data_IF_084928244548
#
_entry.id   IF_084928244548
#
_cell.length_a   1.000
_cell.length_b   1.000
_cell.length_c   1.000
_cell.angle_alpha   90.00
_cell.angle_beta   90.00
_cell.angle_gamma   90.00
#
_symmetry.space_group_name_H-M   'P 1'
#
loop_
_entity.id
_entity.type
_entity.pdbx_description
1 polymer ?
#
# COMPACT_ATOMS: atom_id res chain seq x y z
N UNK A 1 44.33 -9.80 -16.94
CA UNK A 1 43.76 -8.95 -16.22
C UNK A 1 42.54 -8.01 -17.07
N UNK A 2 41.85 -8.70 -17.21
CA UNK A 2 40.41 -7.91 -17.85
C UNK A 2 39.60 -7.64 -16.82
N UNK A 3 40.04 -5.71 -17.01
CA UNK A 3 39.26 -4.71 -16.20
C UNK A 3 37.37 -5.40 -17.04
N UNK A 4 36.97 -6.22 -16.37
CA UNK A 4 35.05 -5.85 -16.32
C UNK A 4 34.96 -4.72 -16.32
N UNK A 5 34.36 -4.11 -17.13
CA UNK A 5 33.36 -2.66 -16.47
C UNK A 5 32.57 -2.31 -15.84
N UNK A 6 32.95 -2.09 -14.57
CA UNK A 6 31.90 -2.22 -13.63
C UNK A 6 30.49 -1.65 -13.74
N UNK A 7 29.98 -2.29 -14.47
CA UNK A 7 28.59 -1.13 -15.02
C UNK A 7 27.37 -1.59 -13.54
N UNK A 8 26.70 -0.13 -13.41
CA UNK A 8 26.11 -0.61 -11.99
C UNK A 8 24.77 -1.97 -11.87
N UNK A 9 24.42 -2.77 -11.22
CA UNK A 9 23.40 -3.84 -11.45
C UNK A 9 22.57 -2.70 -11.66
N UNK A 10 21.34 -2.76 -12.24
CA UNK A 10 20.50 -1.99 -12.33
C UNK A 10 18.80 -3.17 -11.72
N UNK A 11 18.56 -3.15 -10.76
CA UNK A 11 17.50 -4.47 -10.09
C UNK A 11 16.03 -4.08 -10.78
N UNK A 12 16.01 -2.69 -11.27
CA UNK A 12 14.39 -2.74 -12.09
C UNK A 12 14.47 -3.12 -13.21
N UNK A 13 15.51 -4.04 -13.68
CA UNK A 13 15.51 -4.68 -15.04
C UNK A 13 15.26 -5.84 -15.30
N UNK A 14 15.37 -6.65 -13.73
CA UNK A 14 15.16 -7.93 -13.28
C UNK A 14 13.80 -7.96 -12.98
N UNK A 15 12.61 -7.02 -13.00
CA UNK A 15 11.37 -7.30 -12.99
C UNK A 15 10.17 -6.90 -14.23
N UNK A 16 9.68 -8.04 -14.35
CA UNK A 16 8.28 -7.32 -15.30
C UNK A 16 7.55 -6.48 -15.35
N UNK A 17 7.30 -6.69 -14.31
CA UNK A 17 6.48 -5.09 -13.41
C UNK A 17 6.91 -5.00 -12.51
N UNK A 18 7.30 -3.59 -12.08
CA UNK A 18 7.69 -2.80 -11.00
C UNK A 18 7.05 -2.78 -9.50
N UNK A 19 7.17 -2.82 -8.39
CA UNK A 19 6.44 -2.29 -7.24
C UNK A 19 5.35 -3.36 -6.85
N UNK A 20 4.00 -2.23 -6.10
CA UNK A 20 2.98 -2.99 -6.58
C UNK A 20 1.81 -2.94 -7.49
N UNK A 21 2.56 -2.88 -8.90
CA UNK A 21 2.40 -2.72 -9.75
C UNK A 21 2.25 -4.42 -10.71
N UNK A 22 3.03 -5.46 -10.13
CA UNK A 22 2.82 -6.67 -10.50
C UNK A 22 1.92 -7.18 -9.59
N UNK A 23 0.76 -6.92 -8.82
CA UNK A 23 0.05 -7.20 -8.22
C UNK A 23 -1.31 -7.93 -9.25
N UNK A 24 -1.74 -9.43 -9.03
CA UNK A 24 -3.02 -9.71 -9.24
C UNK A 24 -3.98 -8.47 -9.89
N UNK A 25 -4.70 -8.35 -10.97
CA UNK A 25 -5.97 -7.22 -11.08
C UNK A 25 -6.74 -7.71 -10.09
N UNK A 26 -7.40 -6.67 -9.61
CA UNK A 26 -8.19 -6.89 -8.41
C UNK A 26 -9.69 -7.32 -8.56
N UNK A 27 -9.81 -7.14 -10.16
CA UNK A 27 -11.60 -7.70 -10.33
C UNK A 27 -10.96 -9.89 -10.71
N UNK A 28 -9.71 -10.01 -11.09
CA UNK A 28 -9.43 -11.64 -11.06
C UNK A 28 -9.03 -12.02 -9.21
N UNK A 29 -9.02 -11.36 -8.63
CA UNK A 29 -8.46 -11.54 -7.40
C UNK A 29 -10.12 -11.76 -6.58
N UNK A 30 -10.91 -11.09 -6.80
CA UNK A 30 -12.20 -10.95 -6.40
C UNK A 30 -12.39 -12.14 -6.67
N UNK A 31 -12.52 -12.54 -7.97
CA UNK A 31 -13.51 -13.22 -8.28
C UNK A 31 -12.43 -14.84 -8.26
N UNK A 32 -11.43 -15.20 -7.81
CA UNK A 32 -10.42 -16.68 -7.37
C UNK A 32 -11.23 -16.54 -5.64
N UNK A 33 -11.03 -15.37 -5.01
CA UNK A 33 -11.63 -15.53 -3.21
C UNK A 33 -13.37 -15.65 -3.50
N UNK A 34 -13.68 -15.15 -4.47
CA UNK A 34 -15.21 -15.46 -4.22
C UNK A 34 -15.52 -16.89 -3.99
N UNK A 35 -16.06 -17.70 -3.17
CA UNK A 35 -16.72 -18.63 -2.67
C UNK A 35 -15.97 -19.57 -1.94
N UNK A 36 -14.32 -18.46 -1.32
CA UNK A 36 -13.67 -19.36 -0.52
C UNK A 36 -14.01 -18.49 0.94
N UNK A 37 -14.74 -17.78 1.05
CA UNK A 37 -15.38 -17.04 2.35
C UNK A 37 -16.20 -18.00 2.64
N UNK A 38 -16.14 -18.60 3.55
CA UNK A 38 -16.98 -19.44 4.58
C UNK A 38 -17.21 -18.71 6.08
N UNK A 39 -18.41 -18.67 6.75
CA UNK A 39 -18.72 -17.97 8.00
C UNK A 39 -17.77 -18.32 8.92
N UNK A 40 -17.18 -17.13 9.77
CA UNK A 40 -16.23 -17.44 10.40
C UNK A 40 -16.44 -18.32 11.52
N UNK A 41 -15.56 -19.23 11.68
CA UNK A 41 -15.54 -20.27 13.10
C UNK A 41 -15.53 -19.05 14.45
N UNK A 42 -16.31 -18.78 14.54
CA UNK A 42 -16.01 -17.82 16.23
C UNK A 42 -15.30 -19.14 17.36
N UNK A 43 -13.79 -19.57 17.61
CA UNK A 43 -13.79 -20.21 18.77
C UNK A 43 -13.76 -19.59 19.69
N UNK A 44 -13.33 -20.66 20.82
CA UNK A 44 -13.15 -20.48 22.14
C UNK A 44 -12.39 -19.19 22.70
N UNK A 45 -11.06 -18.93 21.66
CA UNK A 45 -10.42 -18.58 21.88
C UNK A 45 -9.77 -16.79 21.24
N UNK A 46 -10.69 -16.42 20.20
CA UNK A 46 -10.56 -15.22 20.23
C UNK A 46 -12.08 -15.42 18.39
N UNK A 47 -12.22 -14.24 18.45
CA UNK A 47 -12.85 -13.87 17.17
C UNK A 47 -12.05 -12.74 16.05
N UNK A 48 -12.05 -13.48 14.87
CA UNK A 48 -11.79 -12.62 13.49
C UNK A 48 -12.94 -11.51 13.33
N UNK A 49 -12.03 -10.35 13.86
CA UNK A 49 -13.03 -8.71 13.90
C UNK A 49 -12.40 -8.43 12.10
N UNK A 50 -11.74 -8.52 11.55
CA UNK A 50 -11.47 -8.28 10.06
C UNK A 50 -10.30 -9.37 9.07
N UNK A 51 -11.36 -9.53 8.16
CA UNK A 51 -10.74 -10.56 7.28
C UNK A 51 -11.46 -10.78 6.05
N UNK A 52 -11.61 -11.61 5.36
CA UNK A 52 -11.70 -11.96 3.54
C UNK A 52 -12.92 -10.95 3.39
N UNK A 53 -14.70 -11.27 4.42
CA UNK A 53 -15.59 -10.79 4.15
C UNK A 53 -15.69 -8.93 3.55
N UNK A 54 -14.64 -8.06 4.08
CA UNK A 54 -14.14 -6.84 3.84
C UNK A 54 -12.87 -6.79 2.96
N UNK A 55 -12.38 -7.29 2.57
CA UNK A 55 -10.80 -7.22 2.17
C UNK A 55 -10.29 -5.56 2.52
N UNK A 56 -9.87 -5.74 3.79
CA UNK A 56 -9.37 -4.36 4.16
C UNK A 56 -7.59 -4.77 4.49
N UNK A 57 -6.83 -4.41 4.79
CA UNK A 57 -5.55 -4.20 4.74
C UNK A 57 -4.71 -5.32 5.18
N UNK A 58 -5.43 -5.47 6.52
CA UNK A 58 -4.85 -6.64 7.15
C UNK A 58 -5.96 -7.35 8.08
N UNK A 59 -5.66 -8.61 8.03
CA UNK A 59 -6.00 -9.48 9.40
C UNK A 59 -6.33 -9.35 10.49
N UNK A 60 -7.61 -9.07 11.10
CA UNK A 60 -7.23 -8.55 12.75
C UNK A 60 -8.43 -9.55 13.66
N UNK A 61 -7.53 -10.45 14.59
CA UNK A 61 -7.86 -11.40 15.60
C UNK A 61 -8.00 -10.73 17.00
N UNK A 62 -8.97 -10.50 18.06
CA UNK A 62 -8.74 -10.82 18.91
C UNK A 62 -7.96 -11.47 20.18
N UNK A 63 -6.94 -10.86 20.82
CA UNK A 63 -7.02 -11.81 21.69
C UNK A 63 -7.89 -12.45 22.88
N UNK A 64 -7.78 -13.58 23.61
CA UNK A 64 -8.80 -13.53 24.90
C UNK A 64 -7.79 -12.45 26.13
N UNK A 65 -8.39 -12.01 26.90
CA UNK A 65 -8.06 -11.10 28.31
C UNK A 65 -8.59 -11.88 29.86
N UNK A 66 -7.94 -12.56 29.89
CA UNK A 66 -8.35 -13.55 31.18
C UNK A 66 -7.63 -12.44 31.74
N UNK A 67 -8.08 -12.37 33.40
CA UNK A 67 -8.86 -11.02 34.25
C UNK A 67 -9.08 -10.07 34.12
N UNK A 68 -9.16 -9.55 32.87
CA UNK A 68 -10.17 -8.41 32.90
C UNK A 68 -9.12 -7.13 32.41
N UNK A 69 -8.14 -7.66 31.91
CA UNK A 69 -7.44 -6.63 31.14
C UNK A 69 -7.42 -6.14 29.88
N UNK A 70 -7.31 -5.37 29.31
CA UNK A 70 -7.58 -4.16 28.52
C UNK A 70 -7.51 -5.02 27.35
N UNK A 71 -8.63 -5.14 26.06
CA UNK A 71 -8.77 -5.90 25.04
C UNK A 71 -8.02 -5.56 24.23
N UNK A 72 -6.88 -6.37 23.41
CA UNK A 72 -6.04 -6.23 22.55
C UNK A 72 -6.51 -7.58 21.17
N UNK A 73 -6.15 -6.82 19.79
CA UNK A 73 -5.69 -7.41 18.87
C UNK A 73 -4.73 -7.50 18.05
N UNK A 74 -4.11 -8.81 17.54
CA UNK A 74 -3.30 -9.25 16.48
C UNK A 74 -3.79 -8.98 15.14
N UNK A 75 -2.99 -7.97 14.49
CA UNK A 75 -3.17 -7.28 13.43
C UNK A 75 -1.82 -8.03 12.55
N UNK A 76 -2.03 -9.39 11.43
CA UNK A 76 -1.12 -10.19 10.39
C UNK A 76 -1.57 -9.87 9.58
N UNK A 77 -0.15 -9.27 8.11
CA UNK A 77 -0.15 -9.32 7.14
C UNK A 77 1.19 -9.94 6.32
N UNK A 78 0.82 -9.62 4.99
CA UNK A 78 2.53 -9.86 3.91
C UNK A 78 2.41 -9.17 2.96
N UNK A 79 3.31 -8.03 2.42
CA UNK A 79 3.55 -8.23 0.92
C UNK A 79 5.19 -7.96 1.19
N UNK A 80 4.97 -8.50 -0.50
CA UNK A 80 6.50 -8.42 -0.91
C UNK A 80 6.24 -8.16 -2.68
N UNK A 81 7.03 -7.48 -3.26
CA UNK A 81 7.19 -7.32 -4.24
C UNK A 81 8.50 -7.20 -5.19
N UNK A 82 8.63 -6.84 -6.36
CA UNK A 82 9.74 -6.75 -7.33
C UNK A 82 10.21 -5.39 -7.22
N UNK A 83 11.73 -4.94 -7.41
CA UNK A 83 12.56 -3.69 -7.63
C UNK A 83 11.55 -2.89 -7.93
N UNK A 84 11.44 -1.63 -7.45
CA UNK A 84 10.97 -0.26 -8.01
C UNK A 84 11.78 0.71 -8.15
N UNK A 85 13.20 0.32 -7.69
CA UNK A 85 14.75 1.13 -7.88
C UNK A 85 15.61 0.91 -7.76
N UNK A 86 16.56 0.92 -8.71
CA UNK A 86 18.33 0.39 -8.73
C UNK A 86 18.72 -0.22 -7.61
N UNK A 87 18.65 0.60 -6.38
CA UNK A 87 19.40 0.72 -5.44
C UNK A 87 18.87 -0.09 -4.39
N UNK A 88 19.88 -1.47 -4.32
CA UNK A 88 19.00 -2.57 -3.35
C UNK A 88 19.07 -1.94 -1.96
N UNK A 89 19.82 -1.27 -1.24
CA UNK A 89 19.29 -0.86 0.43
C UNK A 89 17.91 -0.18 0.17
N UNK A 90 17.86 0.86 -0.95
CA UNK A 90 16.53 1.54 -0.87
C UNK A 90 15.10 0.91 -1.41
N UNK A 91 15.05 -0.35 -2.36
CA UNK A 91 14.28 -1.62 -2.45
C UNK A 91 14.24 -1.88 -0.78
N UNK A 92 15.14 -2.47 -0.49
CA UNK A 92 14.84 -3.53 0.94
C UNK A 92 13.69 -2.30 2.16
N UNK A 93 14.47 -1.04 2.22
CA UNK A 93 13.71 0.42 2.77
C UNK A 93 12.51 0.31 2.37
N UNK A 94 12.03 0.68 1.15
CA UNK A 94 10.66 0.50 0.16
C UNK A 94 9.87 -0.22 0.41
N UNK A 95 10.09 -1.72 0.62
CA UNK A 95 9.64 -2.97 0.84
C UNK A 95 9.21 -2.94 2.18
N UNK A 96 10.25 -3.18 3.07
CA UNK A 96 10.01 -2.97 4.52
C UNK A 96 8.84 -1.71 4.93
N UNK A 97 9.15 -0.51 4.39
CA UNK A 97 8.07 0.50 4.85
C UNK A 97 6.76 0.24 3.91
N UNK A 98 6.58 -0.76 2.72
CA UNK A 98 5.57 -0.57 2.28
C UNK A 98 4.32 -1.88 3.65
N UNK A 99 5.25 -2.88 3.43
CA UNK A 99 5.16 -4.04 4.21
C UNK A 99 4.32 -3.79 5.70
N UNK A 100 5.07 -2.89 6.49
CA UNK A 100 4.40 -2.00 7.42
C UNK A 100 3.08 -1.71 7.62
N UNK A 101 2.94 -0.98 6.09
CA UNK A 101 1.56 0.46 6.20
C UNK A 101 0.77 -0.38 6.40
N UNK A 102 0.27 -1.68 5.99
CA UNK A 102 -0.78 -2.17 6.47
C UNK A 102 -1.47 -2.33 7.69
N UNK A 103 0.05 -2.35 8.38
CA UNK A 103 -0.75 -2.59 10.21
C UNK A 103 -0.41 -1.39 10.65
N UNK A 104 -0.04 0.10 10.08
CA UNK A 104 -0.56 1.36 10.34
C UNK A 104 -2.07 1.58 9.76
N UNK A 105 -2.56 1.25 8.63
CA UNK A 105 -3.68 1.38 8.37
C UNK A 105 -4.73 0.84 8.66
N UNK A 106 -4.57 -0.27 9.85
CA UNK A 106 -5.32 -0.94 10.73
C UNK A 106 -5.09 -0.02 12.25
N UNK A 107 -4.06 0.80 12.58
CA UNK A 107 -4.47 2.09 13.38
C UNK A 107 -3.39 0.93 14.58
N UNK A 108 -2.75 -0.05 13.92
CA UNK A 108 -1.89 -0.80 14.92
C UNK A 108 -0.29 -0.62 14.85
N UNK A 109 0.53 -1.36 15.93
CA UNK A 109 1.40 -1.32 15.66
C UNK A 109 2.71 -2.29 15.26
N UNK A 110 3.23 -2.23 14.53
CA UNK A 110 4.26 -3.49 14.43
C UNK A 110 5.27 -3.97 14.96
N UNK A 111 4.90 -5.38 15.91
CA UNK A 111 5.61 -5.97 17.00
C UNK A 111 7.05 -7.02 16.32
N UNK A 112 6.70 -7.77 15.19
CA UNK A 112 7.16 -8.61 14.91
C UNK A 112 7.48 -8.89 13.46
N UNK A 113 8.30 -9.16 12.28
CA UNK A 113 8.19 -9.54 10.71
C UNK A 113 9.38 -10.32 10.40
N UNK A 114 8.99 -11.08 9.48
CA UNK A 114 9.57 -12.63 9.01
C UNK A 114 9.95 -11.96 7.74
N UNK A 115 11.37 -11.95 7.07
CA UNK A 115 11.88 -11.50 5.60
C UNK A 115 11.24 -12.79 4.84
N UNK A 116 10.51 -12.32 3.56
CA UNK A 116 10.43 -13.00 2.17
C UNK A 116 11.22 -12.39 1.37
N UNK A 117 11.76 -13.32 1.04
CA UNK A 117 13.17 -13.52 -0.56
C UNK A 117 13.02 -14.12 -1.39
N UNK A 118 12.85 -13.61 -2.26
CA UNK A 118 12.68 -14.53 -4.04
C UNK A 118 14.14 -14.29 -4.08
N UNK A 119 15.10 -14.56 -4.82
CA UNK A 119 16.06 -14.44 -5.35
C UNK A 119 16.42 -15.38 -6.45
N UNK A 120 17.03 -14.82 -7.34
CA UNK A 120 17.84 -15.12 -8.87
C UNK A 120 18.93 -15.70 -8.74
N UNK A 121 19.30 -16.73 -7.94
CA UNK A 121 20.92 -17.07 -7.49
C UNK A 121 21.87 -17.47 -8.29
N UNK A 122 21.62 -17.69 -9.24
CA UNK A 122 22.31 -17.90 -10.56
C UNK A 122 22.70 -16.75 -11.68
N UNK A 123 22.02 -15.58 -11.50
CA UNK A 123 21.98 -14.59 -12.07
C UNK A 123 22.26 -12.95 -11.37
N UNK A 124 21.93 -13.07 -9.81
CA UNK A 124 22.45 -11.62 -9.29
C UNK A 124 23.13 -12.49 -8.03
N UNK A 125 24.05 -10.66 -8.27
CA UNK A 125 25.17 -11.55 -6.53
C UNK A 125 24.05 -11.56 -5.14
N UNK A 126 24.52 -12.05 -4.42
CA UNK A 126 23.93 -12.23 -3.26
C UNK A 126 24.45 -11.11 -1.83
N UNK A 127 25.56 -10.39 -2.85
CA UNK A 127 25.78 -9.14 -2.08
C UNK A 127 24.76 -8.20 -2.11
N UNK A 128 24.02 -7.93 -3.20
CA UNK A 128 22.73 -7.10 -3.28
C UNK A 128 21.36 -7.89 -2.60
N UNK A 129 21.41 -9.14 -2.60
CA UNK A 129 20.58 -9.45 -1.23
C UNK A 129 21.00 -9.58 0.21
N UNK A 130 22.05 -9.24 0.08
CA UNK A 130 22.60 -8.30 1.88
C UNK A 130 21.66 -7.46 2.31
N UNK A 131 22.34 -6.22 1.38
CA UNK A 131 21.79 -5.00 0.67
C UNK A 131 20.74 -4.41 0.75
N UNK A 132 19.74 -5.58 0.45
CA UNK A 132 18.36 -5.35 0.68
C UNK A 132 17.55 -5.61 1.74
N UNK A 133 18.22 -6.64 2.69
CA UNK A 133 17.87 -6.92 3.73
C UNK A 133 18.49 -6.11 4.92
N UNK A 134 19.95 -5.57 4.87
CA UNK A 134 20.08 -4.31 5.46
C UNK A 134 18.96 -3.04 5.55
N UNK A 135 18.43 -2.46 4.30
CA UNK A 135 17.48 -1.28 4.55
C UNK A 135 16.16 -2.00 5.00
N UNK A 136 15.47 -3.38 4.28
CA UNK A 136 14.39 -3.64 5.50
C UNK A 136 14.78 -4.02 6.72
N UNK A 137 15.86 -4.10 7.56
CA UNK A 137 15.69 -4.42 8.96
C UNK A 137 16.40 -2.91 9.24
N UNK A 138 16.61 -1.86 8.36
CA UNK A 138 16.76 -0.30 8.97
C UNK A 138 15.42 0.38 9.51
N UNK A 139 14.75 -0.03 8.00
CA UNK A 139 13.49 0.33 8.45
C UNK A 139 12.62 -0.05 9.64
N UNK A 140 12.72 -1.42 9.77
CA UNK A 140 11.85 -2.25 10.74
C UNK A 140 12.86 -1.83 12.38
N UNK A 141 13.69 -1.48 11.99
CA UNK A 141 14.21 -0.77 13.54
C UNK A 141 14.10 0.76 13.84
N UNK A 142 13.88 1.34 12.83
CA UNK A 142 13.16 2.37 13.03
C UNK A 142 11.58 2.55 13.43
N UNK A 143 10.58 1.57 13.02
CA UNK A 143 9.30 1.54 13.43
C UNK A 143 9.21 0.59 14.75
N UNK A 144 10.15 0.17 15.47
CA UNK A 144 10.51 -0.57 17.14
C UNK A 144 9.65 -2.28 16.19
N UNK A 145 10.10 -2.56 15.12
CA UNK A 145 9.84 -3.45 14.79
C UNK A 145 11.43 -5.00 14.89
N UNK A 146 10.55 -5.98 15.38
CA UNK A 146 12.08 -6.74 15.37
C UNK A 146 12.06 -7.23 14.09
N UNK A 147 13.06 -8.01 13.51
CA UNK A 147 12.93 -8.80 12.44
C UNK A 147 13.61 -10.10 13.19
N UNK A 148 12.33 -10.79 12.80
CA UNK A 148 12.49 -11.99 13.37
C UNK A 148 13.29 -13.32 12.69
N UNK A 149 13.57 -13.22 11.75
CA UNK A 149 13.86 -14.62 10.65
C UNK A 149 13.51 -14.26 9.36
N UNK A 150 12.74 -14.77 8.65
CA UNK A 150 12.47 -15.22 7.27
C UNK A 150 12.49 -16.46 6.92
N UNK A 151 12.35 -16.71 5.11
CA UNK A 151 12.11 -17.62 4.43
C UNK A 151 12.52 -17.20 3.18
N UNK A 152 13.66 -18.20 2.12
CA UNK A 152 13.89 -17.47 1.20
C UNK A 152 13.92 -18.59 -0.20
N UNK A 153 13.78 -18.32 -1.26
CA UNK A 153 13.17 -19.63 -1.77
C UNK A 153 14.16 -18.57 -3.80
N UNK A 154 14.94 -19.51 -4.62
CA UNK A 154 15.08 -19.38 -5.77
C UNK A 154 13.94 -18.80 -6.78
N UNK A 155 14.20 -18.32 -7.73
CA UNK A 155 13.16 -17.42 -7.95
C UNK A 155 13.84 -16.63 -9.67
N UNK A 156 13.02 -16.63 -10.19
CA UNK A 156 13.74 -16.22 -11.67
C UNK A 156 14.06 -14.67 -11.41
N UNK A 157 12.97 -13.96 -10.62
CA UNK A 157 12.77 -12.42 -10.72
C UNK A 157 13.23 -12.34 -9.24
N UNK A 158 13.87 -11.03 -8.61
CA UNK A 158 13.67 -11.10 -7.19
C UNK A 158 12.74 -10.37 -6.64
N UNK A 159 12.45 -10.82 -5.64
CA UNK A 159 11.11 -10.32 -4.98
C UNK A 159 11.40 -10.05 -3.56
N UNK A 160 11.48 -9.21 -2.79
CA UNK A 160 11.72 -8.65 -1.31
C UNK A 160 10.05 -7.86 -0.54
N UNK A 161 9.93 -8.68 0.78
CA UNK A 161 9.13 -8.24 1.34
C UNK A 161 9.08 -8.41 2.83
N UNK A 162 7.70 -8.56 3.58
CA UNK A 162 7.46 -8.89 5.07
C UNK A 162 6.49 -9.42 5.31
N UNK A 163 6.50 -10.62 5.97
CA UNK A 163 4.98 -10.80 7.03
C UNK A 163 5.11 -9.89 8.01
N UNK A 164 4.14 -9.44 8.56
CA UNK A 164 3.98 -8.51 9.84
C UNK A 164 3.34 -9.34 10.72
N UNK A 165 3.51 -9.00 11.70
CA UNK A 165 2.14 -8.85 13.02
C UNK A 165 2.51 -7.75 13.84
N UNK A 166 1.49 -6.83 14.23
CA UNK A 166 1.11 -5.95 15.26
C UNK A 166 0.24 -6.32 16.31
N UNK A 167 0.46 -5.15 17.04
CA UNK A 167 -0.60 -4.99 17.90
C UNK A 167 -1.90 -3.96 18.00
N UNK A 168 -2.96 -4.17 18.13
CA UNK A 168 -3.88 -2.88 18.06
C UNK A 168 -4.93 -3.26 19.34
N UNK A 169 -4.90 -2.03 19.48
CA UNK A 169 -6.76 -1.85 20.29
C UNK A 169 -8.34 -2.21 19.23
N UNK A 170 -8.49 -2.95 19.61
CA UNK A 170 -9.71 -3.80 18.27
C UNK A 170 -11.13 -2.75 18.80
N UNK A 171 -11.11 -1.49 19.81
CA UNK A 171 -12.36 -0.76 20.22
C UNK A 171 -11.72 0.29 19.16
N UNK A 172 -10.66 0.80 18.69
CA UNK A 172 -9.64 1.83 18.34
C UNK A 172 -9.03 1.83 16.65
N UNK A 173 -9.72 0.44 16.19
CA UNK A 173 -9.40 0.21 14.51
C UNK A 173 -9.57 1.28 13.72
N UNK A 174 -8.47 1.37 12.97
CA UNK A 174 -9.69 1.96 11.57
C UNK A 174 -9.71 1.08 10.90
N UNK A 175 -10.97 1.01 10.14
CA UNK A 175 -11.78 0.15 9.45
C UNK A 175 -12.01 0.84 7.95
N UNK A 176 -11.78 0.03 6.71
CA UNK A 176 -12.48 0.53 5.39
C UNK A 176 -14.19 0.64 5.62
N UNK A 177 -14.77 -0.01 6.52
CA UNK A 177 -15.96 -0.11 6.64
C UNK A 177 -16.75 0.81 7.10
N UNK A 178 -16.45 1.85 8.18
CA UNK A 178 -17.00 2.78 9.43
C UNK A 178 -17.18 3.99 8.80
N UNK A 179 -16.84 4.50 6.95
CA UNK A 179 -17.17 5.83 6.62
C UNK A 179 -18.24 5.79 6.95
N UNK A 180 -18.58 7.57 6.62
CA UNK A 180 -19.98 7.96 7.36
C UNK A 180 -19.95 9.24 6.24
N UNK A 181 -20.94 9.81 5.80
CA UNK A 181 -21.51 10.97 4.93
C UNK A 181 -21.20 12.08 5.99
N UNK A 182 -20.37 13.09 5.52
CA UNK A 182 -20.39 14.31 6.00
C UNK A 182 -18.79 14.25 6.65
N UNK A 183 -17.58 13.17 6.26
CA UNK A 183 -16.55 13.38 6.82
C UNK A 183 -15.35 13.84 5.84
N UNK A 184 -14.55 14.43 5.92
CA UNK A 184 -13.59 14.79 5.14
C UNK A 184 -12.78 14.09 4.64
N UNK A 185 -12.09 13.65 3.71
CA UNK A 185 -11.09 12.18 3.28
C UNK A 185 -9.97 13.16 2.87
N UNK A 186 -8.83 12.53 4.05
CA UNK A 186 -7.56 13.06 4.27
C UNK A 186 -6.94 12.09 3.48
N UNK A 187 -5.12 12.73 2.72
CA UNK A 187 -4.72 11.94 1.53
C UNK A 187 -2.67 12.32 2.59
N UNK A 188 -2.43 11.32 2.85
CA UNK A 188 -1.31 11.32 3.61
C UNK A 188 0.54 11.33 3.11
N UNK A 189 0.09 10.85 1.66
CA UNK A 189 1.59 11.35 0.87
C UNK A 189 0.82 11.74 -0.14
N UNK A 190 1.89 12.24 -1.42
CA UNK A 190 1.54 12.72 -2.69
C UNK A 190 1.47 11.38 -3.09
N UNK A 191 0.67 11.43 -5.07
CA UNK A 191 0.41 10.16 -5.72
C UNK A 191 1.60 10.68 -6.61
N UNK A 192 1.64 9.86 -7.68
CA UNK A 192 2.26 9.73 -8.80
C UNK A 192 3.69 8.99 -8.80
N UNK A 193 3.70 7.93 -7.59
CA UNK A 193 5.21 6.98 -7.60
C UNK A 193 5.00 5.81 -8.46
N UNK A 194 4.04 5.33 -8.92
CA UNK A 194 4.54 4.39 -10.36
C UNK A 194 5.22 4.84 -11.67
N UNK A 195 4.21 6.10 -12.07
CA UNK A 195 4.63 6.32 -13.39
C UNK A 195 5.81 7.47 -13.13
N UNK A 196 6.37 7.94 -11.55
CA UNK A 196 8.22 8.39 -11.45
C UNK A 196 8.88 6.63 -11.67
N UNK A 197 8.05 5.67 -10.66
CA UNK A 197 9.35 4.36 -10.82
C UNK A 197 9.06 3.88 -12.66
N UNK A 198 8.27 3.94 -13.14
CA UNK A 198 8.15 3.69 -14.69
C UNK A 198 9.06 4.05 -15.26
N UNK A 199 8.89 5.82 -15.37
CA UNK A 199 10.52 6.53 -16.19
C UNK A 199 11.84 6.34 -15.06
N UNK A 200 11.89 5.80 -14.08
CA UNK A 200 13.21 5.27 -13.61
C UNK A 200 13.69 4.04 -14.50
N UNK A 201 12.85 3.22 -14.59
CA UNK A 201 13.04 1.75 -15.15
C UNK A 201 13.44 2.03 -16.34
N UNK A 202 12.71 2.85 -17.12
CA UNK A 202 12.93 3.13 -18.56
C UNK A 202 14.29 3.83 -18.64
N UNK A 203 14.65 4.81 -17.84
CA UNK A 203 15.91 6.63 -18.18
C UNK A 203 16.52 5.87 -17.72
N UNK A 204 16.60 5.18 -16.27
CA UNK A 204 17.99 5.49 -15.15
C UNK A 204 17.63 6.53 -14.49
N UNK A 205 16.67 7.42 -14.68
CA UNK A 205 16.60 8.65 -14.14
C UNK A 205 15.95 8.46 -12.46
N UNK A 206 16.27 9.15 -11.41
CA UNK A 206 16.28 8.75 -10.09
C UNK A 206 15.40 10.08 -9.31
N UNK A 207 14.73 10.02 -8.48
CA UNK A 207 13.14 10.85 -8.28
C UNK A 207 13.81 10.60 -6.61
N UNK A 208 14.68 11.75 -6.04
CA UNK A 208 14.77 11.35 -4.62
C UNK A 208 13.87 11.43 -3.70
N UNK A 209 12.82 12.61 -4.20
CA UNK A 209 11.88 12.76 -3.50
C UNK A 209 10.64 11.40 -3.38
N UNK A 210 10.24 10.73 -4.61
CA UNK A 210 9.83 9.32 -4.47
C UNK A 210 10.41 8.42 -3.51
N UNK A 211 11.91 8.21 -3.64
CA UNK A 211 12.43 7.35 -2.63
C UNK A 211 12.04 8.02 -1.40
N UNK A 212 12.27 8.97 -1.69
CA UNK A 212 12.15 9.34 0.34
C UNK A 212 10.16 8.96 0.39
N UNK A 213 9.41 9.22 -0.27
CA UNK A 213 8.30 9.28 0.41
C UNK A 213 7.74 7.89 0.39
N UNK A 214 8.71 6.82 -0.49
CA UNK A 214 7.93 5.96 -0.36
C UNK A 214 9.11 4.77 0.66
N UNK A 215 9.95 4.81 0.97
CA UNK A 215 10.55 4.91 2.42
C UNK A 215 9.58 5.61 3.72
N UNK A 216 9.06 6.82 3.54
CA UNK A 216 8.52 7.38 5.13
C UNK A 216 7.29 5.98 5.73
N UNK A 217 7.40 5.92 6.76
CA UNK A 217 6.80 5.18 7.69
C UNK A 217 5.30 5.71 8.04
N UNK A 218 4.26 5.27 7.55
CA UNK A 218 2.94 5.32 7.85
C UNK A 218 2.24 5.74 9.45
N UNK A 219 3.67 5.77 10.15
CA UNK A 219 3.06 5.64 11.52
C UNK A 219 2.31 6.69 12.51
N UNK A 220 3.49 8.00 12.23
CA UNK A 220 2.76 9.40 12.42
C UNK A 220 1.47 10.05 12.35
N UNK A 221 1.25 9.26 10.36
CA UNK A 221 0.24 9.67 10.10
C UNK A 221 -1.08 8.82 10.67
N UNK A 222 -1.13 7.70 10.67
CA UNK A 222 -2.15 6.69 11.14
C UNK A 222 -1.83 7.13 13.16
N UNK A 223 -1.21 8.03 13.45
CA UNK A 223 -1.11 7.78 15.08
C UNK A 223 -2.04 9.16 15.37
N UNK A 224 -1.80 10.05 14.43
CA UNK A 224 -2.68 11.54 14.30
C UNK A 224 -3.99 11.12 14.21
N UNK A 225 -3.88 10.05 12.68
CA UNK A 225 -5.67 9.64 13.07
C UNK A 225 -6.44 9.66 13.99
N UNK A 226 -5.64 8.37 14.64
CA UNK A 226 -6.37 7.31 15.76
C UNK A 226 -6.63 9.17 17.05
N UNK A 227 -5.95 9.68 17.12
CA UNK A 227 -5.51 10.86 18.22
C UNK A 227 -6.82 11.95 17.82
N UNK A 228 -7.10 12.22 16.45
CA UNK A 228 -8.15 12.96 15.84
C UNK A 228 -9.53 12.25 15.78
N UNK A 229 -9.27 10.72 16.17
CA UNK A 229 -11.09 10.15 16.69
C UNK A 229 -11.12 9.40 14.94
N UNK A 230 -10.00 8.89 14.42
CA UNK A 230 -10.45 8.76 12.79
C UNK A 230 -11.28 7.26 13.38
N UNK A 231 -12.25 6.80 12.50
CA UNK A 231 -12.12 5.07 12.55
C UNK A 231 -12.29 4.66 11.12
N UNK A 232 -12.15 5.46 10.29
CA UNK A 232 -11.83 4.76 8.89
C UNK A 232 -10.60 5.09 7.93
N UNK A 233 -10.30 4.33 7.57
CA UNK A 233 -8.62 4.63 6.99
C UNK A 233 -9.19 2.93 5.76
N UNK A 234 -7.75 3.39 5.18
CA UNK A 234 -6.97 2.43 4.17
C UNK A 234 -5.20 3.04 3.92
N UNK A 235 -5.08 2.53 3.10
CA UNK A 235 -3.63 2.89 2.70
C UNK A 235 -3.72 2.55 1.08
N UNK A 236 -3.14 3.75 0.24
CA UNK A 236 -2.96 4.04 -0.97
C UNK A 236 -1.62 3.16 -1.65
N UNK A 237 -2.00 1.88 -2.10
CA UNK A 237 -1.03 1.33 -2.39
C UNK A 237 -1.40 0.93 -4.20
N UNK A 238 -1.61 -0.69 -4.87
CA UNK A 238 -1.10 -1.02 -6.03
C UNK A 238 -2.58 -0.70 -6.86
N UNK A 239 -3.26 -0.35 -5.96
CA UNK A 239 -4.58 -0.19 -6.93
C UNK A 239 -5.16 1.48 -7.38
N UNK A 240 -4.27 2.23 -6.87
CA UNK A 240 -4.30 3.62 -6.97
C UNK A 240 -5.31 3.90 -5.78
N UNK A 241 -5.62 5.40 -6.39
CA UNK A 241 -6.60 6.31 -5.18
C UNK A 241 -7.96 5.60 -5.30
N UNK A 242 -8.20 6.03 -7.10
CA UNK A 242 -9.70 5.55 -6.99
C UNK A 242 -9.98 4.22 -6.72
N UNK A 243 -9.02 3.11 -7.14
CA UNK A 243 -9.65 1.74 -6.68
C UNK A 243 -9.49 1.82 -4.87
N UNK A 244 -9.02 2.40 -4.34
CA UNK A 244 -9.09 1.76 -2.80
C UNK A 244 -10.27 3.16 -2.52
N UNK A 245 -10.67 4.50 -2.83
CA UNK A 245 -11.52 4.84 -2.26
C UNK A 245 -12.93 3.70 -3.04
N UNK A 246 -12.77 3.42 -4.19
CA UNK A 246 -13.81 2.57 -4.34
C UNK A 246 -14.19 1.29 -3.12
N UNK A 247 -13.28 0.77 -3.00
CA UNK A 247 -13.05 -0.45 -1.89
C UNK A 247 -14.15 0.32 -0.70
N UNK A 248 -13.34 1.24 0.10
CA UNK A 248 -13.82 1.84 1.33
C UNK A 248 -15.16 2.37 1.37
N UNK A 249 -15.38 3.34 0.26
CA UNK A 249 -17.25 3.17 -0.29
C UNK A 249 -18.12 2.39 -0.20
N UNK A 250 -17.68 1.76 -0.79
CA UNK A 250 -18.36 -0.04 -1.37
C UNK A 250 -18.87 -0.37 0.26
N UNK A 251 -17.84 -0.61 0.90
CA UNK A 251 -17.78 -1.76 2.09
C UNK A 251 -18.21 -0.19 3.44
N UNK A 252 -18.40 0.44 3.33
CA UNK A 252 -18.87 1.94 4.29
C UNK A 252 -20.15 1.80 3.74
N UNK A 253 -20.99 1.44 2.70
CA UNK A 253 -21.90 1.73 2.30
C UNK A 253 -22.09 3.55 1.61
N UNK A 254 -21.21 3.63 1.13
CA UNK A 254 -21.30 6.03 0.68
C UNK A 254 -20.60 5.93 -0.54
N UNK A 255 -20.38 7.36 -0.88
CA UNK A 255 -20.06 7.82 -2.09
C UNK A 255 -18.85 8.27 -1.63
N UNK A 256 -17.55 8.44 -2.61
CA UNK A 256 -16.41 9.32 -1.63
C UNK A 256 -16.77 10.48 -3.03
N UNK A 257 -16.33 11.59 -3.04
CA UNK A 257 -16.60 12.61 -3.81
C UNK A 257 -14.79 13.05 -3.69
N UNK A 258 -14.16 13.46 -4.69
CA UNK A 258 -12.99 13.30 -4.82
C UNK A 258 -12.36 15.32 -5.71
N UNK A 259 -12.06 16.24 -4.64
CA UNK A 259 -11.52 17.10 -5.38
C UNK A 259 -10.41 17.05 -5.89
N UNK A 260 -10.25 16.95 -7.48
CA UNK A 260 -9.18 16.86 -8.41
C UNK A 260 -8.08 17.25 -8.22
N UNK A 261 -8.37 18.52 -7.82
CA UNK A 261 -7.35 19.92 -7.77
C UNK A 261 -6.55 20.33 -6.19
N UNK A 262 -7.63 19.36 -5.44
CA UNK A 262 -6.89 18.98 -4.14
C UNK A 262 -5.63 18.72 -3.82
N UNK A 263 -5.53 17.07 -4.94
CA UNK A 263 -4.72 16.10 -5.01
C UNK A 263 -3.22 16.24 -5.00
N UNK A 264 -2.61 15.86 -4.09
CA UNK A 264 -0.93 16.52 -4.20
C UNK A 264 -0.62 15.12 -4.76
N UNK A 265 0.40 16.08 -5.92
CA UNK A 265 1.42 14.86 -6.92
C UNK A 265 2.81 15.20 -6.78
N UNK A 266 3.77 14.28 -6.83
CA UNK A 266 5.37 14.31 -6.63
C UNK A 266 5.36 15.19 -7.89
N UNK A 267 6.56 16.11 -7.37
CA UNK A 267 7.06 16.33 -9.14
C UNK A 267 7.49 15.74 -10.05
N UNK A 268 7.30 15.94 -11.19
CA UNK A 268 7.35 15.16 -12.34
C UNK A 268 6.13 14.20 -12.70
N UNK A 269 5.74 13.88 -12.13
CA UNK A 269 4.32 12.68 -12.20
C UNK A 269 3.65 13.10 -13.41
N UNK A 270 3.02 14.42 -13.87
CA UNK A 270 2.23 14.43 -14.42
C UNK A 270 3.28 14.53 -15.98
N UNK A 271 4.54 15.01 -15.61
CA UNK A 271 5.40 14.90 -17.33
C UNK A 271 5.46 13.31 -17.50
N UNK A 272 5.67 12.72 -16.57
CA UNK A 272 5.87 11.34 -16.78
C UNK A 272 4.69 10.39 -17.36
N UNK A 273 3.47 10.95 -17.04
CA UNK A 273 2.21 10.67 -17.23
C UNK A 273 1.96 11.30 -19.24
N UNK A 274 2.59 12.20 -19.22
CA UNK A 274 1.86 12.78 -20.54
C UNK A 274 3.16 12.34 -21.68
N UNK A 275 4.36 11.96 -21.34
CA UNK A 275 5.39 11.05 -21.68
C UNK A 275 5.54 9.98 -21.98
N UNK A 276 4.05 9.33 -21.55
CA UNK A 276 3.69 8.00 -21.38
C UNK A 276 4.45 6.59 -20.93
N UNK A 277 4.96 7.08 -19.79
CA UNK A 277 5.15 6.23 -18.64
C UNK A 277 4.43 5.84 -17.68
N UNK A 278 3.45 5.14 -17.95
CA UNK A 278 2.23 4.34 -17.46
C UNK A 278 1.94 3.14 -17.25
N UNK A 279 2.09 2.13 -16.23
CA UNK A 279 2.25 0.63 -16.10
C UNK A 279 0.95 0.30 -16.66
N UNK A 280 1.37 -1.18 -17.24
CA UNK A 280 -0.09 -1.96 -17.26
C UNK A 280 -0.92 -2.08 -16.23
N UNK A 281 -0.40 -1.91 -14.99
CA UNK A 281 -1.07 -2.66 -13.22
C UNK A 281 -2.30 -0.84 -13.26
N UNK A 282 -1.56 0.19 -13.96
CA UNK A 282 -2.58 1.58 -13.49
C UNK A 282 -3.23 1.68 -14.67
N UNK A 283 -3.20 0.88 -16.13
CA UNK A 283 -4.38 0.91 -17.20
C UNK A 283 -5.50 -0.18 -16.48
N UNK A 284 -4.99 -1.26 -16.22
CA UNK A 284 -5.69 -2.36 -15.43
C UNK A 284 -7.11 -1.77 -14.38
N UNK A 285 -6.17 -0.92 -13.30
CA UNK A 285 -6.67 -0.16 -11.90
C UNK A 285 -7.80 0.50 -12.80
N UNK A 286 -7.76 1.42 -13.84
CA UNK A 286 -8.37 2.55 -14.07
C UNK A 286 -9.79 1.81 -15.00
N UNK A 287 -9.72 0.86 -15.46
CA UNK A 287 -10.30 0.09 -16.02
C UNK A 287 -11.37 -0.82 -15.14
N UNK A 288 -10.71 -1.08 -14.30
CA UNK A 288 -11.77 -1.81 -13.31
C UNK A 288 -12.50 -1.06 -12.52
N UNK A 289 -12.02 0.13 -12.06
CA UNK A 289 -12.67 1.43 -11.46
C UNK A 289 -13.45 1.72 -11.99
N UNK A 290 -13.71 2.02 -13.75
CA UNK A 290 -14.56 2.71 -14.33
C UNK A 290 -16.03 2.85 -14.47
N UNK A 291 -16.20 1.61 -14.10
CA UNK A 291 -17.56 1.22 -14.33
C UNK A 291 -18.54 2.08 -12.91
N UNK A 292 -17.41 2.22 -12.34
CA UNK A 292 -17.99 2.85 -10.41
C UNK A 292 -18.11 4.31 -9.97
N UNK A 293 -17.53 5.05 -11.14
CA UNK A 293 -16.87 6.09 -11.46
C UNK A 293 -17.38 7.36 -12.31
N UNK A 294 -18.06 7.91 -11.64
CA UNK A 294 -18.30 9.69 -12.23
C UNK A 294 -16.73 10.23 -12.57
N UNK A 295 -16.14 10.29 -13.72
CA UNK A 295 -15.18 10.77 -13.98
C UNK A 295 -15.56 12.73 -13.85
N UNK A 296 -17.01 13.26 -14.19
CA UNK A 296 -16.91 14.37 -14.14
C UNK A 296 -15.91 14.97 -15.37
N UNK A 297 -15.59 16.21 -15.77
CA UNK A 297 -14.79 16.95 -16.80
C UNK A 297 -13.19 16.24 -16.52
N UNK A 298 -12.82 15.72 -15.72
CA UNK A 298 -11.12 15.11 -15.56
C UNK A 298 -10.50 14.39 -16.92
N UNK A 299 -9.67 14.71 -16.68
CA UNK A 299 -8.96 14.30 -18.30
C UNK A 299 -8.33 13.01 -17.87
N UNK A 300 -7.78 12.64 -19.21
CA UNK A 300 -7.27 10.73 -19.60
C UNK A 300 -6.04 10.90 -18.35
N UNK A 301 -5.15 12.40 -18.71
CA UNK A 301 -4.01 12.41 -17.71
C UNK A 301 -4.53 12.22 -15.84
N UNK A 302 -5.05 12.92 -15.85
CA UNK A 302 -5.35 12.66 -14.25
C UNK A 302 -6.67 11.87 -14.07
N UNK A 303 -7.22 11.20 -14.71
CA UNK A 303 -7.60 9.70 -14.42
C UNK A 303 -6.53 9.01 -14.04
N UNK A 304 -5.16 8.46 -15.53
CA UNK A 304 -4.05 7.47 -14.77
C UNK A 304 -3.78 7.75 -13.84
N UNK A 305 -3.17 9.24 -13.20
CA UNK A 305 -2.77 9.51 -12.40
C UNK A 305 -3.26 8.95 -10.77
N UNK A 306 -4.82 9.36 -11.12
CA UNK A 306 -5.99 9.09 -9.70
C UNK A 306 -5.56 7.18 -9.65
N UNK A 307 -5.72 6.67 -10.71
CA UNK A 307 -5.55 5.19 -11.33
C UNK A 307 -4.36 4.50 -10.53
N UNK A 308 -2.81 5.03 -10.47
CA UNK A 308 -1.58 4.93 -10.17
C UNK A 308 -1.29 3.76 -9.55
N UNK A 309 -0.84 2.85 -10.12
CA UNK A 309 -0.06 1.88 -9.28
C UNK A 309 0.58 2.51 -7.93
N UNK A 310 0.15 3.02 -6.48
CA UNK A 310 1.15 3.30 -5.83
C UNK A 310 2.24 2.05 -5.08
N UNK A 311 3.69 2.52 -4.86
CA UNK A 311 4.25 1.95 -3.64
C UNK A 311 4.57 2.17 -2.67
N UNK A 312 4.05 1.78 -1.64
CA UNK A 312 4.54 2.80 0.03
C UNK A 312 3.73 3.85 -0.25
N UNK A 313 2.20 3.85 -0.77
CA UNK A 313 1.68 5.02 -0.69
C UNK A 313 1.41 5.44 0.82
N UNK A 314 0.47 6.56 1.22
CA UNK A 314 -0.01 7.02 2.19
C UNK A 314 -1.28 6.31 2.52
N UNK A 315 -2.19 7.03 3.78
CA UNK A 315 -3.05 6.66 4.37
C UNK A 315 -4.10 7.89 3.68
N UNK A 316 -5.27 6.97 3.15
CA UNK A 316 -6.51 7.20 3.16
C UNK A 316 -7.37 7.52 3.66
N UNK A 317 -7.75 8.44 4.77
CA UNK A 317 -7.95 8.74 6.00
C UNK A 317 -9.70 9.47 5.87
N UNK A 318 -11.01 8.75 6.19
CA UNK A 318 -12.40 9.54 6.55
C UNK A 318 -12.13 10.16 7.66
N UNK A 319 -11.89 11.09 7.82
CA UNK A 319 -11.27 12.47 8.87
C UNK A 319 -10.16 13.35 8.32
N UNK A 320 -10.01 14.66 8.87
CA UNK A 320 -8.66 15.19 8.94
C UNK A 320 -7.62 14.79 9.67
N UNK A 321 -6.55 14.52 8.84
CA UNK A 321 -5.57 14.27 9.66
C UNK A 321 -4.83 15.68 9.61
N UNK A 322 -4.52 15.82 10.78
CA UNK A 322 -3.25 17.67 10.44
C UNK A 322 -2.03 17.01 9.94
N UNK A 323 -1.85 18.17 9.19
CA UNK A 323 -0.38 18.21 8.17
C UNK A 323 -0.69 17.38 6.98
N UNK A 324 -2.30 16.78 6.46
CA UNK A 324 -2.32 16.21 5.01
C UNK A 324 -3.43 17.10 4.83
N UNK A 325 -3.54 17.26 3.27
CA UNK A 325 -4.60 18.18 2.17
C UNK A 325 -5.89 17.12 2.57
N UNK A 326 -6.59 17.87 2.69
CA UNK A 326 -8.12 17.12 2.69
C UNK A 326 -8.56 17.43 1.08
N UNK A 327 -8.51 16.18 0.33
CA UNK A 327 -8.94 15.72 -0.73
C UNK A 327 -10.17 15.68 -1.62
N UNK A 328 -11.73 15.33 -0.24
CA UNK A 328 -12.36 15.19 -1.11
C UNK A 328 -13.63 15.29 0.45
N UNK A 329 -14.39 14.00 0.22
CA UNK A 329 -15.43 14.05 1.29
C UNK A 329 -15.94 12.74 0.89
N UNK A 330 -16.50 12.28 1.97
CA UNK A 330 -17.59 10.80 1.66
C UNK A 330 -19.47 11.66 1.85
N UNK A 331 -20.02 10.93 1.21
CA UNK A 331 -21.61 11.78 1.08
C UNK A 331 -22.76 10.56 0.79
N UNK A 332 -23.95 9.99 0.94
CA UNK A 332 -24.56 9.58 0.95
C UNK A 332 -24.70 8.70 -0.26
N UNK A 333 -25.37 7.70 -0.37
CA UNK A 333 -24.42 6.32 -1.45
C UNK A 333 -25.34 7.16 -2.71
N UNK A 334 -24.85 7.74 -3.52
CA UNK A 334 -25.31 7.78 -4.60
C UNK A 334 -25.06 6.19 -6.04
N UNK A 335 -25.69 6.86 -7.55
CA UNK A 335 -25.17 6.06 -7.89
C UNK A 335 -23.93 5.59 -8.23
N UNK A 336 -23.34 6.07 -8.48
CA UNK A 336 -21.05 5.66 -8.70
C UNK A 336 -20.45 5.83 -6.76
N UNK A 337 -19.80 4.83 -6.37
CA UNK A 337 -19.21 4.92 -5.62
C UNK A 337 -17.88 5.90 -5.23
N UNK A 338 -17.58 6.39 -6.27
CA UNK A 338 -16.50 7.28 -6.38
C UNK A 338 -17.03 8.46 -7.12
N UNK A 339 -17.01 9.68 -7.22
CA UNK A 339 -17.16 10.92 -8.42
C UNK A 339 -16.00 12.52 -8.07
N UNK A 340 -15.98 12.19 -9.25
CA UNK A 340 -14.78 13.17 -9.26
C UNK A 340 -15.77 14.91 -9.43
N UNK A 341 -15.05 15.44 -8.45
CA UNK A 341 -15.28 17.12 -8.55
C UNK A 341 -13.79 18.21 -9.16
#
# INVERSE_FOLDING_TARGET
MTTVRDTPVRLTQFAHGGGCACKIPPGELEDVLGGLVRPGTASADGSLLVGLATGDDAAVVTLPAPGGGPARAVVSTADFFTPVVDDAYDWGRIAAANALSDVYAMGGRPLVAVNLLAWPRDVLPFELAREVLRGGLDVAAEAGCHVGGGHSVDDPEPKYGMAVTGVADPERLLRNDTGRPGLPLSLTKPLGLGVLNNRHKATGERFEQAVATMVALNRDASAAALAAGATCATDVTGFGLLGHLHKLARASGVTAVLDTAAVPYLDGAREAVRDGYVSGGTRRNLEWVAPFTDFGDADADTRLLLADAQTSGGLLVAGEVPGAPVIGELVPRGAHSVVLG
#
